data_IF_716862369579
#
_entry.id   IF_716862369579
#
_cell.length_a   1.000
_cell.length_b   1.000
_cell.length_c   1.000
_cell.angle_alpha   90.00
_cell.angle_beta   90.00
_cell.angle_gamma   90.00
#
_symmetry.space_group_name_H-M   'P 1'
#
loop_
_entity.id
_entity.type
_entity.pdbx_description
1 polymer ?
#
# COMPACT_ATOMS: atom_id res chain seq x y z
N UNK A 1 -5.51 37.41 -33.18
CA UNK A 1 -4.78 35.62 -33.08
C UNK A 1 -5.12 35.23 -33.63
N UNK A 2 -4.41 35.10 -34.65
CA UNK A 2 -4.50 33.76 -35.71
C UNK A 2 -4.45 32.42 -35.14
N UNK A 3 -5.58 31.75 -35.49
CA UNK A 3 -5.89 30.42 -35.48
C UNK A 3 -4.40 29.21 -35.80
N UNK A 4 -3.79 29.90 -36.68
CA UNK A 4 -2.47 28.56 -36.61
C UNK A 4 -1.38 28.74 -35.65
N UNK A 5 -1.11 29.87 -34.56
CA UNK A 5 -0.89 30.15 -33.15
C UNK A 5 -1.13 29.11 -32.10
N UNK A 6 -2.50 29.13 -31.77
CA UNK A 6 -2.76 28.32 -30.98
C UNK A 6 -2.93 26.73 -31.42
N UNK A 7 -3.20 26.08 -32.56
CA UNK A 7 -2.60 24.69 -32.79
C UNK A 7 -1.26 23.88 -32.86
N UNK A 8 -0.08 25.36 -32.82
CA UNK A 8 1.28 25.07 -32.42
C UNK A 8 1.12 24.78 -31.61
N UNK A 9 1.03 25.86 -30.14
CA UNK A 9 1.28 25.43 -28.71
C UNK A 9 0.45 24.37 -28.55
N UNK A 10 -0.99 23.84 -28.57
CA UNK A 10 -1.02 22.63 -28.32
C UNK A 10 -1.17 21.28 -28.79
N UNK A 11 0.20 21.29 -29.93
CA UNK A 11 0.86 20.26 -29.91
C UNK A 11 2.06 20.59 -29.01
N UNK A 12 2.63 21.38 -28.69
CA UNK A 12 4.12 21.50 -27.77
C UNK A 12 3.75 21.49 -26.31
N UNK A 13 1.94 21.10 -25.98
CA UNK A 13 1.68 20.71 -24.43
C UNK A 13 1.46 19.21 -24.61
N UNK A 14 1.63 18.47 -25.65
CA UNK A 14 1.03 16.89 -25.97
C UNK A 14 2.79 16.17 -25.97
N UNK A 15 4.05 17.11 -25.73
CA UNK A 15 5.45 16.74 -25.36
C UNK A 15 5.48 16.08 -24.34
N UNK A 16 4.49 16.22 -23.24
CA UNK A 16 5.50 16.27 -21.56
C UNK A 16 6.56 14.30 -21.92
N UNK A 17 7.48 14.55 -21.52
CA UNK A 17 8.21 13.19 -21.60
C UNK A 17 7.49 12.28 -20.76
N UNK A 18 6.86 11.47 -21.95
CA UNK A 18 6.63 9.60 -21.46
C UNK A 18 8.11 8.75 -21.10
N UNK A 19 9.10 9.77 -20.46
CA UNK A 19 9.56 8.57 -19.68
C UNK A 19 9.26 7.62 -19.53
N UNK A 20 9.04 6.82 -20.32
CA UNK A 20 8.57 5.11 -20.22
C UNK A 20 9.02 5.01 -18.76
N UNK A 21 8.67 4.72 -17.48
CA UNK A 21 8.97 4.19 -16.32
C UNK A 21 9.94 2.99 -16.85
N UNK A 22 11.20 3.14 -16.62
CA UNK A 22 12.73 1.56 -16.57
C UNK A 22 11.09 0.38 -16.47
N UNK A 23 10.39 -0.39 -16.44
CA UNK A 23 9.87 -1.43 -16.42
C UNK A 23 10.17 -2.03 -15.59
N UNK A 24 9.53 -2.14 -14.17
CA UNK A 24 9.94 -2.36 -12.69
C UNK A 24 9.25 -3.79 -13.01
N UNK A 25 10.04 -4.47 -12.66
CA UNK A 25 9.52 -6.64 -13.05
C UNK A 25 8.43 -6.15 -12.50
N UNK A 26 7.08 -6.46 -12.44
CA UNK A 26 6.26 -6.90 -12.04
C UNK A 26 5.90 -8.50 -12.26
N UNK A 27 5.46 -8.91 -11.12
CA UNK A 27 4.96 -10.47 -10.36
C UNK A 27 3.25 -10.31 -10.01
N UNK A 28 2.95 -10.98 -11.12
CA UNK A 28 1.25 -11.32 -11.11
C UNK A 28 0.87 -11.99 -9.72
N UNK A 29 0.25 -12.05 -9.03
CA UNK A 29 -0.69 -13.14 -7.97
C UNK A 29 -1.95 -13.06 -7.58
N UNK A 30 -3.11 -13.60 -7.39
CA UNK A 30 -4.12 -13.38 -6.81
C UNK A 30 -5.42 -12.06 -7.32
N UNK A 31 -4.93 -11.61 -8.70
CA UNK A 31 -5.30 -10.49 -8.92
C UNK A 31 -5.08 -8.98 -8.66
N UNK A 32 -3.22 -9.15 -8.18
CA UNK A 32 -2.90 -8.05 -7.48
C UNK A 32 -1.23 -8.22 -8.42
N UNK A 33 -0.96 -6.94 -8.79
CA UNK A 33 0.68 -6.88 -9.54
C UNK A 33 1.28 -6.74 -8.09
N UNK A 34 2.67 -7.02 -8.62
CA UNK A 34 3.69 -6.82 -6.78
C UNK A 34 5.57 -6.27 -7.61
N UNK A 35 5.33 -5.43 -7.53
CA UNK A 35 6.92 -5.34 -7.54
C UNK A 35 7.74 -4.81 -6.27
N UNK A 36 9.04 -4.51 -6.39
CA UNK A 36 10.33 -4.35 -5.35
C UNK A 36 10.65 -2.41 -5.50
N UNK A 37 10.30 -1.79 -4.93
CA UNK A 37 11.39 -0.87 -4.50
C UNK A 37 12.37 -0.02 -4.10
N UNK A 38 13.38 -0.71 -4.35
CA UNK A 38 14.76 -0.10 -3.16
C UNK A 38 14.52 1.14 -2.71
N UNK A 39 15.15 1.24 -1.81
CA UNK A 39 14.92 2.38 -0.86
C UNK A 39 15.85 2.59 0.74
N UNK A 40 16.69 2.39 0.19
CA UNK A 40 17.55 1.99 1.42
C UNK A 40 17.46 3.35 2.49
N UNK A 41 17.32 2.22 4.31
CA UNK A 41 17.20 3.30 5.11
C UNK A 41 15.49 4.06 5.17
N UNK A 42 14.78 3.70 4.15
CA UNK A 42 13.45 4.48 3.97
C UNK A 42 12.40 4.45 4.95
N UNK A 43 12.40 4.88 5.68
CA UNK A 43 10.82 4.51 6.74
C UNK A 43 9.53 4.29 6.22
N UNK A 44 9.20 3.50 7.43
CA UNK A 44 7.95 2.71 7.18
C UNK A 44 6.87 3.72 6.26
N UNK A 45 6.40 4.96 7.00
CA UNK A 45 5.78 5.87 6.67
C UNK A 45 5.60 6.20 5.01
N UNK A 46 6.91 6.78 4.85
CA UNK A 46 7.22 7.35 3.73
C UNK A 46 7.50 6.09 2.72
N UNK A 47 7.50 4.78 3.06
CA UNK A 47 7.38 4.06 1.69
C UNK A 47 6.03 3.55 1.70
N UNK A 48 4.94 3.75 2.63
CA UNK A 48 3.83 4.00 2.31
C UNK A 48 3.17 5.17 1.73
N UNK A 49 3.59 6.14 1.43
CA UNK A 49 3.22 7.43 0.89
C UNK A 49 3.76 6.97 -1.03
N UNK A 50 5.17 6.63 -0.81
CA UNK A 50 5.29 6.71 -1.99
C UNK A 50 4.57 4.94 -2.83
N UNK A 51 4.15 4.30 -2.36
CA UNK A 51 3.13 3.14 -2.64
C UNK A 51 1.93 3.69 -3.16
N UNK A 52 1.53 4.81 -2.61
CA UNK A 52 -0.18 4.76 -2.60
C UNK A 52 0.14 6.44 -3.96
N UNK A 53 1.29 6.76 -3.88
CA UNK A 53 2.01 7.23 -4.97
C UNK A 53 1.69 6.71 -6.18
N UNK A 54 2.16 5.42 -6.07
CA UNK A 54 2.29 4.32 -7.18
C UNK A 54 1.21 3.75 -7.92
N UNK A 55 0.09 4.18 -7.44
CA UNK A 55 -1.05 3.42 -7.40
C UNK A 55 -1.06 2.32 -6.71
N UNK A 56 -0.47 2.00 -5.75
CA UNK A 56 -0.59 0.55 -5.21
C UNK A 56 -0.51 0.78 -3.54
N UNK A 57 -0.62 0.08 -2.76
CA UNK A 57 -0.09 0.42 -1.22
C UNK A 57 0.51 -0.56 -1.33
N UNK A 58 1.36 -0.15 0.25
CA UNK A 58 2.78 -1.39 1.15
C UNK A 58 2.12 -2.86 0.63
N UNK A 59 2.74 -3.93 0.10
CA UNK A 59 2.14 -5.24 0.05
C UNK A 59 1.52 -5.92 1.49
N UNK A 60 0.29 -6.42 1.20
CA UNK A 60 -0.92 -7.00 2.23
C UNK A 60 -0.41 -8.72 1.95
N UNK A 61 -0.67 -9.89 3.07
CA UNK A 61 -0.17 -10.96 2.55
C UNK A 61 -1.08 -11.32 3.41
N UNK A 62 -2.15 -12.10 2.98
CA UNK A 62 -3.48 -13.01 3.34
C UNK A 62 -3.20 -14.40 3.17
N UNK A 63 -2.42 -14.71 3.00
CA UNK A 63 -2.74 -16.53 3.09
C UNK A 63 -1.12 -16.70 2.57
N UNK A 64 -0.98 -18.27 2.76
CA UNK A 64 0.60 -19.06 2.90
C UNK A 64 0.94 -19.06 1.47
N UNK A 65 -0.04 -18.98 0.55
CA UNK A 65 0.32 -18.92 -1.27
C UNK A 65 1.10 -17.98 -1.12
N UNK A 66 -0.32 -16.50 -0.87
CA UNK A 66 0.61 -15.41 -1.52
C UNK A 66 2.14 -15.05 -0.95
N UNK A 67 2.04 -15.54 0.42
CA UNK A 67 3.43 -15.11 0.84
C UNK A 67 4.75 -15.81 0.09
N UNK A 68 4.50 -17.55 0.06
CA UNK A 68 5.42 -18.16 -0.72
C UNK A 68 5.37 -17.69 -2.20
N UNK A 69 4.42 -16.87 -2.81
CA UNK A 69 4.81 -16.51 -4.11
C UNK A 69 5.58 -14.85 -3.94
N UNK A 70 5.75 -14.16 -2.84
CA UNK A 70 6.01 -12.98 -2.41
C UNK A 70 7.74 -13.33 -2.71
N UNK A 71 7.90 -14.05 -1.58
CA UNK A 71 9.58 -14.81 -1.12
C UNK A 71 10.16 -15.38 -2.58
N UNK A 72 9.55 -15.96 -2.86
CA UNK A 72 10.05 -16.71 -4.69
C UNK A 72 10.59 -16.21 -5.33
N UNK A 73 9.22 -15.43 -5.93
CA UNK A 73 9.24 -14.54 -7.06
C UNK A 73 9.61 -13.25 -7.05
N UNK A 74 8.88 -12.42 -6.38
CA UNK A 74 8.77 -10.87 -5.76
C UNK A 74 10.28 -10.51 -5.10
N UNK A 75 10.70 -11.22 -3.87
CA UNK A 75 11.80 -10.93 -3.20
C UNK A 75 12.93 -11.94 -3.81
N UNK A 76 12.66 -13.12 -3.79
CA UNK A 76 13.99 -14.14 -4.72
C UNK A 76 14.70 -14.41 -4.01
N UNK A 77 16.16 -14.18 -5.00
CA UNK A 77 17.46 -13.89 -4.76
C UNK A 77 17.73 -12.23 -3.88
N UNK A 78 16.93 -11.58 -3.57
CA UNK A 78 17.48 -10.26 -3.43
C UNK A 78 17.51 -10.58 -1.97
N UNK A 79 18.27 -9.09 -0.78
CA UNK A 79 19.41 -9.38 0.04
C UNK A 79 18.71 -7.91 0.90
N UNK A 80 18.92 -8.26 2.16
CA UNK A 80 18.66 -6.71 2.74
C UNK A 80 16.81 -7.01 3.64
N UNK A 81 15.94 -6.36 4.01
CA UNK A 81 14.73 -6.35 4.83
C UNK A 81 13.86 -5.14 3.52
N UNK A 82 12.66 -5.66 3.56
CA UNK A 82 11.94 -4.87 2.86
C UNK A 82 10.21 -4.27 3.49
N UNK A 83 9.85 -3.16 3.87
CA UNK A 83 8.60 -3.11 4.32
C UNK A 83 7.36 -4.01 3.72
N UNK A 84 6.87 -4.18 4.42
CA UNK A 84 5.23 -4.85 4.14
C UNK A 84 4.02 -3.71 4.38
N UNK A 85 2.76 -4.29 4.22
CA UNK A 85 1.85 -3.21 4.96
C UNK A 85 1.27 -3.42 6.11
N UNK A 86 1.92 -4.10 7.23
CA UNK A 86 1.24 -4.29 8.02
C UNK A 86 1.73 -3.28 9.43
N UNK A 87 0.81 -3.10 10.32
CA UNK A 87 1.65 -1.64 11.29
C UNK A 87 0.77 -2.21 12.37
N UNK A 88 0.70 -1.71 13.73
CA UNK A 88 0.46 -1.60 15.16
C UNK A 88 -0.39 -0.88 15.42
N UNK A 89 -1.87 -1.17 15.36
CA UNK A 89 -2.88 -0.24 16.22
C UNK A 89 -2.63 0.07 17.47
N UNK A 90 -2.62 1.68 18.09
CA UNK A 90 -1.91 1.79 19.26
C UNK A 90 -3.37 0.73 20.85
N UNK A 91 -2.26 -0.01 21.12
CA UNK A 91 -2.37 -0.48 22.46
C UNK A 91 -1.46 -0.88 23.26
N UNK A 92 -0.94 -0.13 24.20
CA UNK A 92 0.40 -0.58 24.79
C UNK A 92 0.11 -1.17 25.88
N UNK A 93 -0.82 -1.77 26.04
CA UNK A 93 -1.39 -2.20 27.78
C UNK A 93 -1.86 -3.99 27.21
N UNK A 94 -2.60 -4.37 26.25
CA UNK A 94 -3.12 -5.35 25.50
C UNK A 94 -1.61 -6.31 25.51
N UNK A 95 -1.31 -6.69 26.00
CA UNK A 95 -0.64 -7.93 26.22
C UNK A 95 -0.06 -9.07 25.63
N UNK A 96 0.89 -8.49 24.69
CA UNK A 96 1.70 -9.25 23.83
C UNK A 96 1.99 -8.58 22.28
N UNK A 97 3.27 -8.75 21.82
CA UNK A 97 3.67 -7.95 20.45
C UNK A 97 2.89 -7.99 19.15
N UNK A 98 2.13 -9.31 19.10
CA UNK A 98 0.95 -9.63 18.49
C UNK A 98 -0.39 -9.14 18.79
N UNK A 99 -1.00 -8.05 19.79
CA UNK A 99 -1.89 -8.13 19.52
C UNK A 99 -1.98 -6.34 18.80
N UNK A 100 -3.28 -6.32 17.88
CA UNK A 100 -3.37 -4.88 16.69
C UNK A 100 -2.44 -4.92 15.78
N UNK A 101 -2.21 -5.78 15.18
CA UNK A 101 -1.75 -6.06 14.01
C UNK A 101 -2.98 -5.81 12.74
N UNK A 102 -2.40 -5.02 12.04
CA UNK A 102 -3.49 -4.15 10.79
C UNK A 102 -2.95 -4.00 9.57
N UNK A 103 -3.66 -4.17 8.31
CA UNK A 103 -3.13 -4.28 6.99
C UNK A 103 -3.29 -2.99 6.86
N UNK A 104 -2.82 -2.02 5.61
CA UNK A 104 -2.89 -0.87 5.27
C UNK A 104 -4.33 -0.69 4.60
N UNK A 105 -4.91 -1.94 3.94
CA UNK A 105 -5.84 -2.04 3.31
C UNK A 105 -7.35 -2.27 3.85
N UNK A 106 -6.64 -2.53 5.31
CA UNK A 106 -7.86 -3.09 6.46
C UNK A 106 -8.57 -4.44 6.02
N UNK A 107 -7.66 -5.49 5.21
CA UNK A 107 -8.01 -6.32 5.40
C UNK A 107 -7.64 -7.81 6.43
N UNK A 108 -8.76 -8.75 6.72
CA UNK A 108 -8.44 -9.22 8.57
C UNK A 108 -6.82 -10.12 8.28
N UNK A 109 -6.46 -9.51 9.55
CA UNK A 109 -5.41 -10.29 9.91
C UNK A 109 -5.30 -11.83 10.04
N UNK A 110 -5.36 -12.53 9.21
CA UNK A 110 -5.82 -13.89 9.58
C UNK A 110 -4.65 -15.08 9.36
N UNK A 111 -3.36 -14.10 8.48
CA UNK A 111 -2.26 -15.10 8.09
C UNK A 111 -1.34 -14.38 8.91
N UNK A 112 0.12 -15.49 9.49
CA UNK A 112 0.83 -14.65 9.39
C UNK A 112 2.43 -15.29 9.42
N UNK A 113 3.62 -15.14 9.14
CA UNK A 113 4.66 -15.82 8.82
C UNK A 113 5.94 -15.20 9.47
N UNK A 114 5.28 -14.56 10.96
CA UNK A 114 6.93 -13.96 12.14
C UNK A 114 7.70 -15.40 11.91
N UNK A 115 8.95 -14.72 12.32
CA UNK A 115 9.93 -15.58 12.79
C UNK A 115 10.06 -16.00 14.03
N UNK A 116 10.66 -17.18 14.19
CA UNK A 116 10.97 -17.65 15.44
C UNK A 116 11.26 -16.59 16.93
N UNK A 117 10.08 -15.95 17.58
CA UNK A 117 10.43 -15.07 18.72
C UNK A 117 9.90 -14.09 18.11
N UNK A 118 9.03 -13.74 17.38
CA UNK A 118 8.74 -12.33 16.79
C UNK A 118 6.91 -12.71 16.39
N UNK A 119 5.93 -11.37 17.14
CA UNK A 119 6.82 -10.00 17.10
C UNK A 119 7.23 -9.93 19.01
N UNK A 120 8.42 -8.65 18.59
CA UNK A 120 9.10 -8.95 20.61
C UNK A 120 9.26 -7.53 20.53
N UNK A 121 9.01 -6.71 19.60
CA UNK A 121 9.56 -5.34 19.56
C UNK A 121 10.61 -5.08 20.73
N UNK A 122 11.38 -5.22 20.09
CA UNK A 122 13.08 -5.87 20.89
C UNK A 122 13.65 -4.41 21.54
N UNK A 123 13.80 -4.86 22.61
CA UNK A 123 14.17 -3.59 23.75
C UNK A 123 13.42 -2.13 23.89
N UNK A 124 12.16 -2.78 23.42
CA UNK A 124 11.01 -1.60 23.48
C UNK A 124 11.20 -0.36 22.59
N UNK A 125 11.28 -0.83 21.64
CA UNK A 125 11.77 0.08 20.54
C UNK A 125 10.53 1.03 19.88
N UNK A 126 9.68 0.15 20.10
CA UNK A 126 8.24 1.04 19.15
C UNK A 126 8.29 0.12 17.83
N UNK A 127 8.49 -1.04 17.38
CA UNK A 127 8.86 -1.84 16.55
C UNK A 127 7.53 -2.01 15.80
N UNK A 128 6.75 -1.37 15.43
CA UNK A 128 5.15 -0.60 15.14
C UNK A 128 5.03 -1.17 13.46
N UNK A 129 6.09 -1.84 12.79
CA UNK A 129 5.56 -2.17 11.35
C UNK A 129 6.51 -3.21 10.75
N UNK A 130 5.74 -3.80 9.90
CA UNK A 130 5.70 -4.77 9.20
C UNK A 130 7.42 -5.15 8.23
N UNK A 131 8.47 -6.01 8.61
CA UNK A 131 9.50 -5.90 7.78
C UNK A 131 9.29 -7.40 7.27
N UNK A 132 9.66 -7.89 5.94
CA UNK A 132 10.38 -9.26 5.85
C UNK A 132 11.72 -9.14 5.32
N UNK A 133 12.54 -10.31 6.20
CA UNK A 133 13.61 -10.34 6.32
C UNK A 133 14.11 -11.56 5.40
N UNK A 134 15.36 -11.54 4.01
CA UNK A 134 16.39 -12.03 3.37
C UNK A 134 17.15 -13.05 4.54
N UNK A 135 17.63 -12.37 5.37
CA UNK A 135 18.12 -13.23 6.41
C UNK A 135 17.55 -14.82 7.16
N UNK A 136 16.46 -14.54 7.64
CA UNK A 136 15.42 -15.37 8.04
C UNK A 136 14.56 -15.80 7.50
N UNK A 137 15.15 -16.44 6.20
CA UNK A 137 14.22 -17.11 5.21
C UNK A 137 12.89 -16.40 5.06
N UNK A 138 13.05 -15.39 4.72
CA UNK A 138 12.03 -14.00 4.61
C UNK A 138 10.54 -14.51 4.85
N UNK A 139 10.91 -14.76 6.59
CA UNK A 139 10.15 -14.99 7.87
C UNK A 139 10.17 -13.13 7.96
N UNK A 140 8.80 -12.50 8.80
CA UNK A 140 8.49 -11.34 9.04
C UNK A 140 8.91 -11.03 10.50
N UNK A 141 9.62 -10.05 10.51
CA UNK A 141 9.68 -8.90 11.81
C UNK A 141 8.75 -7.85 12.11
N UNK A 142 8.77 -7.79 13.29
CA UNK A 142 8.26 -6.33 13.51
C UNK A 142 9.68 -5.09 13.73
N UNK A 143 9.31 -4.05 13.05
CA UNK A 143 10.76 -3.69 13.30
C UNK A 143 10.77 -1.75 13.02
N UNK A 144 12.07 -1.22 13.42
CA UNK A 144 11.08 0.36 13.91
C UNK A 144 13.08 0.60 13.80
N UNK A 145 13.81 -0.07 13.32
CA UNK A 145 15.64 0.56 12.88
C UNK A 145 15.61 0.23 11.32
N UNK A 146 16.10 1.37 10.75
CA UNK A 146 16.00 1.56 9.27
C UNK A 146 17.77 0.83 8.55
N UNK A 147 18.18 0.33 9.78
CA UNK A 147 20.01 -0.17 9.18
C UNK A 147 19.65 -1.25 8.00
N UNK A 148 18.92 -2.00 7.99
CA UNK A 148 18.63 -3.37 7.34
C UNK A 148 17.46 -3.33 6.15
N UNK A 149 16.92 -2.12 5.99
CA UNK A 149 16.21 -1.42 5.29
C UNK A 149 16.58 -1.05 4.00
N UNK A 150 16.03 -2.08 3.03
CA UNK A 150 16.49 -1.98 1.53
C UNK A 150 15.80 -1.55 0.29
N UNK A 151 14.21 -1.53 1.21
CA UNK A 151 13.41 -0.83 0.17
C UNK A 151 11.69 -1.30 0.58
N UNK A 152 11.06 -1.61 0.02
CA UNK A 152 9.66 -1.95 0.01
C UNK A 152 9.04 -2.96 -1.13
N UNK A 153 8.10 -3.71 -0.87
CA UNK A 153 7.35 -4.60 -1.74
C UNK A 153 5.85 -3.53 -1.74
N UNK A 154 5.62 -3.30 -3.14
CA UNK A 154 4.16 -2.69 -3.47
C UNK A 154 3.57 -3.44 -4.20
N UNK A 155 1.97 -3.83 -3.99
CA UNK A 155 1.13 -4.43 -4.43
C UNK A 155 -0.12 -3.17 -4.69
N UNK A 156 -0.42 -3.37 -6.07
CA UNK A 156 -1.79 -3.26 -6.80
C UNK A 156 -2.51 -3.86 -7.79
N UNK A 157 -3.85 -3.39 -6.77
CA UNK A 157 -5.21 -4.56 -7.74
C UNK A 157 -5.15 -4.35 -8.92
N UNK A 158 -5.06 -5.41 -9.61
CA UNK A 158 -5.46 -5.35 -11.46
C UNK A 158 -7.39 -5.79 -11.78
N UNK A 159 -7.81 -5.57 -10.21
CA UNK A 159 -9.43 -5.77 -10.49
C UNK A 159 -9.40 -3.97 -10.55
N UNK A 160 -10.30 -3.93 -11.79
CA UNK A 160 -11.08 -2.41 -11.94
C UNK A 160 -11.35 -1.77 -10.57
N UNK A 161 -11.44 -0.66 -9.96
CA UNK A 161 -12.55 -0.08 -9.06
C UNK A 161 -13.88 -0.22 -9.30
N UNK A 162 -14.28 -1.21 -8.21
CA UNK A 162 -15.84 -1.51 -8.57
C UNK A 162 -16.68 -0.11 -9.34
N UNK A 163 -17.18 0.34 -10.28
CA UNK A 163 -17.69 1.24 -10.26
C UNK A 163 -18.71 1.23 -9.33
N UNK A 164 -18.48 2.78 -8.44
CA UNK A 164 -19.67 3.34 -7.16
C UNK A 164 -20.86 3.03 -7.49
N UNK A 165 -21.86 1.99 -7.34
CA UNK A 165 -23.14 1.34 -7.97
C UNK A 165 -23.78 3.30 -7.80
N UNK A 166 -24.20 3.63 -9.22
CA UNK A 166 -24.80 5.30 -9.17
C UNK A 166 -25.79 5.20 -7.75
N UNK A 167 -26.34 4.35 -6.92
CA UNK A 167 -26.79 4.24 -5.97
C UNK A 167 -26.20 5.45 -4.96
N UNK A 168 -24.45 5.74 -4.75
CA UNK A 168 -24.01 6.57 -3.67
C UNK A 168 -24.35 8.04 -4.08
N UNK A 169 -24.54 8.18 -5.72
CA UNK A 169 -24.95 9.54 -6.05
C UNK A 169 -26.60 9.93 -5.87
N UNK A 170 -27.30 9.14 -5.99
CA UNK A 170 -28.56 8.89 -5.47
C UNK A 170 -29.00 9.21 -4.22
N UNK A 171 -28.34 8.66 -3.49
CA UNK A 171 -28.19 9.39 -1.74
C UNK A 171 -27.99 10.35 -1.19
N UNK A 172 -26.76 10.75 -2.18
CA UNK A 172 -26.57 12.32 -1.93
C UNK A 172 -26.90 13.26 -2.65
N UNK A 173 -27.89 13.10 -3.86
CA UNK A 173 -29.17 13.55 -4.09
C UNK A 173 -29.95 13.65 -3.41
N UNK A 174 -30.47 12.87 -2.68
CA UNK A 174 -31.97 12.46 -2.04
C UNK A 174 -31.62 12.93 -0.41
N UNK A 175 -30.28 13.41 -0.08
CA UNK A 175 -29.79 13.96 1.08
C UNK A 175 -30.09 15.73 0.92
N UNK A 176 -29.79 15.86 -0.15
CA UNK A 176 -29.96 17.52 -0.67
C UNK A 176 -31.08 18.37 -1.11
N UNK A 177 -32.24 17.31 -1.40
CA UNK A 177 -33.62 17.09 -1.83
C UNK A 177 -34.10 17.77 -0.88
N UNK A 178 -33.84 16.66 0.62
CA UNK A 178 -34.77 16.79 1.64
C UNK A 178 -34.73 17.88 2.18
N UNK A 179 -33.43 18.53 2.13
CA UNK A 179 -32.70 19.89 3.05
C UNK A 179 -33.72 20.91 2.49
N UNK A 180 -33.81 21.14 0.91
CA UNK A 180 -34.00 22.27 0.35
C UNK A 180 -36.13 21.96 0.41
N UNK A 181 -36.58 20.88 0.44
CA UNK A 181 -38.49 20.81 0.83
C UNK A 181 -38.37 21.51 2.10
N UNK A 182 -37.65 21.21 2.91
CA UNK A 182 -38.27 21.68 4.30
C UNK A 182 -37.57 23.56 4.30
N UNK A 183 -37.53 23.86 3.27
CA UNK A 183 -37.57 25.84 3.61
C UNK A 183 -38.72 26.55 2.30
N UNK A 184 -39.51 25.37 2.30
CA UNK A 184 -40.80 25.98 1.23
C UNK A 184 -42.16 25.97 1.93
N UNK A 185 -42.11 25.14 3.40
CA UNK A 185 -43.03 24.56 4.19
C UNK A 185 -43.74 25.49 4.91
N UNK A 186 -43.31 27.12 5.09
CA UNK A 186 -43.17 28.08 6.19
C UNK A 186 -44.10 29.30 5.36
N UNK A 187 -44.58 29.52 4.18
CA UNK A 187 -44.51 30.60 4.23
C UNK A 187 -46.29 30.51 3.23
#
# INVERSE_FOLDING_TARGET
MNKFTLTTILMILMLVFAASPSSATTYSFGGSDYWVVRASGMNWDSAKVLAEAAGGHLATITSAAENAYVQQNVLGSRRGEYWLGGFQTSDPGGTGPAANWEWVTGEAWSFTDWQPGEPNNYRGRDEMHLGIWSRNDWKWNDEGYLNNITGFVVEQSTMPPVPIPATFWLLSSALTGLVLVRRFAYN
#
